data_IF_458917968582
#
_entry.id   IF_458917968582
#
_cell.length_a   1.000
_cell.length_b   1.000
_cell.length_c   1.000
_cell.angle_alpha   90.00
_cell.angle_beta   90.00
_cell.angle_gamma   90.00
#
_symmetry.space_group_name_H-M   'P 1'
#
loop_
_entity.id
_entity.type
_entity.pdbx_description
1 polymer ?
#
# COMPACT_ATOMS: atom_id res chain seq x y z
N UNK A 1 10.86 10.52 -13.58
CA UNK A 1 10.46 9.61 -13.43
C UNK A 1 9.66 8.99 -12.85
N UNK A 2 8.58 8.32 -13.39
CA UNK A 2 7.68 7.68 -12.59
C UNK A 2 7.59 7.34 -11.14
N UNK A 3 6.96 8.02 -9.67
CA UNK A 3 6.83 7.45 -8.83
C UNK A 3 5.97 7.92 -7.83
N UNK A 4 5.34 7.95 -6.47
CA UNK A 4 4.48 8.04 -6.08
C UNK A 4 4.57 9.30 -5.42
N UNK A 5 3.41 10.54 -5.66
CA UNK A 5 3.54 11.50 -5.51
C UNK A 5 3.30 11.62 -3.53
N UNK A 6 3.92 12.08 -2.45
CA UNK A 6 3.45 12.02 -0.94
C UNK A 6 3.37 13.58 -0.64
N UNK A 7 1.92 14.00 -0.34
CA UNK A 7 1.64 15.56 0.06
C UNK A 7 1.85 15.73 1.46
N UNK A 8 2.00 16.54 1.57
CA UNK A 8 1.74 17.20 2.82
C UNK A 8 0.56 18.49 2.88
N UNK A 9 -0.40 18.55 4.37
CA UNK A 9 -1.12 18.98 4.30
C UNK A 9 -1.31 19.68 5.84
N UNK A 10 -1.81 20.97 5.68
CA UNK A 10 -2.03 21.86 7.07
C UNK A 10 -3.40 20.95 7.78
N UNK A 11 -3.65 20.24 8.46
CA UNK A 11 -4.90 19.87 9.31
C UNK A 11 -4.99 21.15 10.49
N UNK A 12 -6.02 21.56 10.85
CA UNK A 12 -6.19 22.54 12.35
C UNK A 12 -4.68 23.24 12.25
N UNK A 13 -3.87 22.93 12.94
CA UNK A 13 -2.23 23.29 13.75
C UNK A 13 -1.60 22.28 13.61
N UNK A 14 -1.72 21.60 12.45
CA UNK A 14 -0.75 20.07 12.41
C UNK A 14 -0.41 20.33 11.22
N UNK A 15 0.94 20.31 10.42
CA UNK A 15 1.40 19.51 9.29
C UNK A 15 1.41 18.07 9.30
N UNK A 16 0.69 17.67 8.72
CA UNK A 16 0.77 15.73 8.79
C UNK A 16 0.51 15.27 6.70
N UNK A 17 1.35 14.32 6.52
CA UNK A 17 0.90 13.57 5.31
C UNK A 17 -0.32 13.36 4.98
N UNK A 18 -0.74 13.78 3.65
CA UNK A 18 -2.26 13.65 3.35
C UNK A 18 -3.06 12.51 3.65
N UNK A 19 -1.94 11.36 3.13
CA UNK A 19 -2.11 9.96 3.32
C UNK A 19 -1.33 9.52 4.55
N UNK A 20 -1.93 8.74 5.30
CA UNK A 20 0.10 8.03 6.47
C UNK A 20 0.46 6.53 5.76
N UNK A 21 1.35 6.61 6.45
CA UNK A 21 2.01 5.68 6.22
C UNK A 21 1.61 4.41 6.01
N UNK A 22 0.61 4.15 7.14
CA UNK A 22 -0.18 3.06 7.12
C UNK A 22 -1.35 2.76 6.47
N UNK A 23 -1.91 3.99 5.63
CA UNK A 23 -2.88 3.68 4.94
C UNK A 23 -1.90 3.40 3.85
N UNK A 24 -0.69 3.70 3.41
CA UNK A 24 -0.43 3.19 2.22
C UNK A 24 0.49 1.42 2.25
N UNK A 25 1.00 1.46 3.10
CA UNK A 25 1.57 0.27 3.77
C UNK A 25 0.06 -0.88 3.14
N UNK A 26 -1.24 -0.02 3.37
CA UNK A 26 -2.32 -1.18 3.55
C UNK A 26 -3.11 -0.91 2.24
N UNK A 27 -2.81 -0.02 1.33
CA UNK A 27 -3.43 -0.10 -0.12
C UNK A 27 -1.98 -1.29 -0.64
N UNK A 28 -1.03 -1.03 -0.30
CA UNK A 28 0.16 -2.07 -1.36
C UNK A 28 0.07 -3.88 -1.01
N UNK A 29 -0.07 -3.86 0.27
CA UNK A 29 -0.38 -5.27 1.03
C UNK A 29 -1.84 -5.41 0.35
N UNK A 30 -3.00 -4.86 0.50
CA UNK A 30 -4.01 -5.32 -0.40
C UNK A 30 -4.28 -5.50 -1.52
N UNK A 31 -3.25 -5.07 -2.18
CA UNK A 31 -2.95 -5.35 -3.46
C UNK A 31 -2.51 -6.99 -4.25
N UNK A 32 -2.15 -7.41 -2.91
CA UNK A 32 -1.82 -8.77 -2.56
C UNK A 32 -2.70 -9.92 -2.62
N UNK A 33 -3.86 -9.45 -1.70
CA UNK A 33 -4.98 -10.48 -2.32
C UNK A 33 -5.94 -10.02 -3.35
N UNK A 34 -5.83 -9.08 -4.29
CA UNK A 34 -6.44 -8.75 -4.97
C UNK A 34 -5.97 -9.71 -6.67
N UNK A 35 -4.58 -9.30 -6.53
CA UNK A 35 -3.88 -10.30 -7.18
C UNK A 35 -4.00 -11.67 -7.04
N UNK A 36 -4.10 -12.19 -5.72
CA UNK A 36 -4.15 -13.58 -5.80
C UNK A 36 -5.72 -13.95 -6.25
N UNK A 37 -6.71 -13.33 -5.95
CA UNK A 37 -8.23 -13.59 -6.08
C UNK A 37 -8.33 -13.82 -7.73
N UNK A 38 -7.19 -12.73 -8.62
CA UNK A 38 -7.29 -12.88 -10.37
C UNK A 38 -6.58 -14.35 -10.26
N UNK A 39 -5.34 -14.25 -9.79
CA UNK A 39 -4.58 -15.28 -10.63
C UNK A 39 -5.34 -16.88 -10.40
N UNK A 40 -6.31 -17.07 -9.33
CA UNK A 40 -7.32 -18.10 -8.63
C UNK A 40 -8.20 -18.63 -9.35
N UNK A 41 -8.87 -17.24 -10.11
CA UNK A 41 -9.92 -17.15 -11.19
C UNK A 41 -9.56 -17.28 -12.35
N UNK A 42 -7.99 -17.37 -12.98
CA UNK A 42 -8.06 -17.59 -14.70
C UNK A 42 -8.43 -18.80 -14.89
N UNK A 43 -9.25 -19.09 -15.91
CA UNK A 43 -9.73 -20.16 -15.85
C UNK A 43 -8.79 -21.72 -16.70
N UNK A 44 -8.85 -22.82 -16.59
CA UNK A 44 -7.63 -23.77 -16.72
C UNK A 44 -7.50 -23.66 -18.71
N UNK A 45 -6.26 -23.55 -18.94
CA UNK A 45 -5.56 -23.70 -19.78
C UNK A 45 -5.85 -24.70 -20.95
N UNK A 46 -5.57 -25.85 -20.03
CA UNK A 46 -6.10 -27.55 -20.33
C UNK A 46 -7.13 -27.50 -21.39
N UNK A 47 -8.35 -26.61 -20.53
CA UNK A 47 -9.38 -27.36 -21.16
C UNK A 47 -9.87 -26.32 -21.88
N UNK A 48 -8.73 -25.12 -22.34
CA UNK A 48 -9.13 -24.68 -24.13
C UNK A 48 -7.93 -25.18 -25.08
N UNK A 49 -7.36 -26.05 -24.72
CA UNK A 49 -6.04 -26.56 -25.62
C UNK A 49 -6.39 -27.82 -25.94
N UNK A 50 -7.31 -28.69 -25.46
CA UNK A 50 -7.42 -29.97 -25.88
C UNK A 50 -8.76 -30.22 -24.92
N UNK A 51 -9.05 -29.99 -26.04
CA UNK A 51 -11.29 -30.53 -25.91
C UNK A 51 -11.31 -31.64 -25.50
N UNK A 52 -10.34 -32.86 -25.93
CA UNK A 52 -10.28 -34.33 -25.38
C UNK A 52 -9.69 -34.79 -24.45
N UNK A 53 -9.07 -33.91 -23.84
CA UNK A 53 -8.58 -34.18 -22.26
C UNK A 53 -9.60 -34.85 -20.80
N UNK A 54 -9.41 -36.25 -21.35
CA UNK A 54 -9.99 -37.02 -20.18
C UNK A 54 -8.61 -37.46 -18.94
N UNK A 55 -8.86 -36.72 -17.43
CA UNK A 55 -8.21 -36.47 -16.92
C UNK A 55 -7.74 -38.20 -16.08
N UNK A 56 -7.04 -38.62 -16.02
CA UNK A 56 -6.79 -40.12 -15.93
C UNK A 56 -6.86 -40.10 -14.25
N UNK A 57 -8.46 -40.45 -14.01
CA UNK A 57 -9.10 -40.49 -12.74
C UNK A 57 -10.82 -39.73 -12.68
N UNK A 58 -11.37 -39.38 -13.31
CA UNK A 58 -12.29 -38.76 -13.51
C UNK A 58 -12.93 -37.55 -14.38
N UNK A 59 -13.92 -37.08 -14.35
CA UNK A 59 -13.89 -35.36 -14.73
C UNK A 59 -13.69 -34.78 -13.53
N UNK A 60 -12.57 -33.88 -13.83
CA UNK A 60 -11.95 -32.89 -13.48
C UNK A 60 -10.34 -32.84 -12.58
N UNK A 61 -9.79 -33.96 -13.22
CA UNK A 61 -8.27 -33.65 -12.40
C UNK A 61 -7.28 -32.51 -13.66
N UNK A 62 -7.76 -31.65 -12.80
CA UNK A 62 -6.60 -30.11 -13.63
C UNK A 62 -5.59 -29.35 -12.84
N UNK A 63 -4.88 -29.16 -12.87
CA UNK A 63 -4.47 -27.88 -12.18
C UNK A 63 -4.36 -26.70 -12.21
N UNK A 64 -4.53 -26.18 -10.95
CA UNK A 64 -5.14 -24.62 -10.89
C UNK A 64 -3.94 -23.61 -10.35
N UNK A 65 -3.34 -22.40 -10.92
CA UNK A 65 -2.64 -21.89 -10.15
C UNK A 65 -2.70 -21.79 -8.56
N UNK A 66 -1.92 -22.11 -7.96
CA UNK A 66 -1.76 -21.71 -6.53
C UNK A 66 -0.24 -21.07 -5.92
N UNK A 67 -0.80 -20.13 -5.66
CA UNK A 67 0.30 -19.23 -4.14
C UNK A 67 -0.17 -19.30 -2.91
N UNK A 68 1.05 -20.21 -2.64
CA UNK A 68 1.09 -20.52 -1.38
C UNK A 68 1.71 -19.25 -0.24
N UNK A 69 0.79 -18.98 0.56
CA UNK A 69 0.59 -18.21 2.01
C UNK A 69 1.84 -17.58 2.06
N UNK A 70 2.66 -18.60 2.67
CA UNK A 70 3.83 -18.13 2.52
C UNK A 70 4.82 -17.34 1.89
N UNK A 71 4.31 -17.45 0.55
CA UNK A 71 5.33 -16.59 -0.42
C UNK A 71 4.72 -15.23 -0.52
N UNK A 72 3.38 -15.30 -0.49
CA UNK A 72 2.88 -13.32 -0.21
C UNK A 72 3.23 -13.28 0.78
N UNK A 73 3.07 -13.78 2.47
CA UNK A 73 3.97 -12.88 3.50
C UNK A 73 5.10 -12.81 3.52
N UNK A 74 5.98 -13.49 2.42
CA UNK A 74 7.52 -13.02 2.71
C UNK A 74 7.39 -11.87 1.59
N UNK A 75 6.56 -11.64 0.46
CA UNK A 75 6.95 -10.73 -0.05
C UNK A 75 6.23 -9.29 0.52
N UNK A 76 4.98 -9.40 0.95
CA UNK A 76 4.34 -8.52 2.08
C UNK A 76 5.42 -7.49 3.28
N UNK A 77 5.77 -8.72 3.73
CA UNK A 77 6.95 -8.24 5.04
C UNK A 77 8.53 -7.75 4.06
N UNK A 78 8.71 -8.02 3.05
CA UNK A 78 9.85 -7.03 1.99
C UNK A 78 9.36 -5.78 1.98
N UNK A 79 8.30 -5.91 1.41
CA UNK A 79 7.48 -4.27 1.10
C UNK A 79 7.14 -3.14 2.40
N UNK A 80 6.89 -4.03 2.97
CA UNK A 80 7.19 -3.30 5.00
C UNK A 80 8.58 -2.98 5.14
N UNK A 81 9.20 -3.84 4.97
CA UNK A 81 10.68 -3.62 5.15
C UNK A 81 11.24 -2.06 4.72
N UNK A 82 10.89 -2.43 3.54
CA UNK A 82 11.17 -0.87 2.12
C UNK A 82 10.35 0.14 2.59
N UNK A 83 9.30 -0.10 2.85
CA UNK A 83 8.46 1.37 2.84
C UNK A 83 8.81 1.74 4.71
N UNK A 84 9.43 1.26 5.23
CA UNK A 84 9.60 1.95 6.86
C UNK A 84 11.29 2.23 6.69
N UNK A 85 12.31 1.91 5.86
CA UNK A 85 13.28 2.50 5.08
C UNK A 85 13.25 4.00 4.42
N UNK A 86 12.62 3.65 3.39
CA UNK A 86 11.76 4.87 2.69
C UNK A 86 11.21 6.20 3.09
N UNK A 87 10.74 5.59 4.02
CA UNK A 87 9.91 6.62 4.67
C UNK A 87 10.09 7.33 5.61
N UNK A 88 11.60 7.21 6.02
CA UNK A 88 12.69 7.95 6.59
C UNK A 88 12.65 9.47 6.32
N UNK A 89 12.77 9.76 4.73
CA UNK A 89 13.72 10.60 4.36
C UNK A 89 12.12 11.39 3.87
N UNK A 90 10.63 11.59 4.01
CA UNK A 90 9.75 11.97 4.15
C UNK A 90 9.59 12.46 5.42
N UNK A 91 9.40 11.72 6.33
CA UNK A 91 9.50 11.93 7.82
C UNK A 91 10.81 12.91 8.80
N UNK A 92 11.76 12.80 8.04
CA UNK A 92 12.57 14.07 8.60
C UNK A 92 12.19 15.01 7.22
N UNK A 93 11.56 15.20 6.24
CA UNK A 93 11.00 16.22 5.65
C UNK A 93 10.20 16.87 6.33
N UNK A 94 9.23 16.21 7.01
CA UNK A 94 8.22 16.51 7.95
C UNK A 94 8.61 17.20 8.77
N UNK A 95 9.80 17.02 9.83
CA UNK A 95 10.19 17.46 11.38
C UNK A 95 11.04 19.28 10.70
N UNK A 96 10.88 19.64 9.63
CA UNK A 96 11.59 20.14 9.28
C UNK A 96 10.87 21.82 9.44
N UNK A 97 9.56 21.62 9.16
CA UNK A 97 8.38 22.41 9.45
C UNK A 97 7.82 22.66 10.99
N UNK A 98 8.75 21.99 11.70
CA UNK A 98 8.40 22.03 13.37
C UNK A 98 8.86 23.46 13.76
N UNK A 99 10.14 24.29 13.15
CA UNK A 99 10.29 25.58 13.15
C UNK A 99 9.12 26.33 12.83
N UNK A 100 8.32 26.25 12.29
CA UNK A 100 6.98 26.76 11.84
C UNK A 100 5.64 26.72 12.94
N UNK A 101 5.97 25.77 13.89
CA UNK A 101 4.63 25.77 14.67
C UNK A 101 4.01 26.49 15.38
N UNK A 102 4.87 27.26 15.59
CA UNK A 102 4.22 29.23 16.16
C UNK A 102 3.40 29.69 15.60
N UNK A 103 3.55 29.70 14.06
CA UNK A 103 2.65 30.33 12.79
C UNK A 103 1.38 29.58 12.53
N UNK A 104 1.61 28.23 12.69
CA UNK A 104 0.45 26.86 12.33
C UNK A 104 -0.34 27.06 14.02
N UNK A 105 0.06 27.17 14.99
CA UNK A 105 -0.70 26.98 16.59
C UNK A 105 -1.88 27.67 16.61
N UNK A 106 -1.84 28.52 15.98
CA UNK A 106 -2.81 29.71 16.16
C UNK A 106 -2.46 30.67 17.37
N UNK A 107 -1.69 30.70 18.09
CA UNK A 107 -1.10 31.77 19.33
C UNK A 107 -1.01 32.95 18.72
N UNK A 108 -0.93 33.13 17.24
CA UNK A 108 -0.71 34.76 17.24
C UNK A 108 -1.99 35.12 17.08
N UNK A 109 -3.04 34.33 16.74
CA UNK A 109 -4.64 35.32 16.64
C UNK A 109 -4.41 35.88 17.78
N UNK A 110 -4.41 35.16 18.61
CA UNK A 110 -4.56 35.72 20.61
C UNK A 110 -3.87 36.98 20.87
N UNK A 111 -2.77 37.47 20.07
CA UNK A 111 -2.37 38.45 20.57
C UNK A 111 -2.74 39.42 19.82
N UNK A 112 -3.43 39.40 18.66
CA UNK A 112 -3.88 40.44 17.98
C UNK A 112 -5.33 41.03 18.07
N UNK A 113 -5.86 40.49 18.98
CA UNK A 113 -6.79 40.66 19.52
C UNK A 113 -7.24 41.65 20.87
N UNK A 114 -6.11 41.47 21.27
CA UNK A 114 -6.08 42.39 22.63
C UNK A 114 -5.12 43.35 22.08
N UNK A 115 -4.58 44.08 21.37
CA UNK A 115 -3.98 45.59 20.73
C UNK A 115 -4.92 46.52 19.95
#
# INVERSE_FOLDING_TARGET
MPGFIIRLVLDDATIKFEHSLEEFENVLLGMFAEMKKVIEGIPRIETRLYTDWQAAGGDNVCLHPVILEEFLEMHKNRILAMLKRESRGPQQHLSQYDKYNFLISRQVLALVMYT
#
